data_IF_256751960999
#
_entry.id   IF_256751960999
#
_cell.length_a   1.000
_cell.length_b   1.000
_cell.length_c   1.000
_cell.angle_alpha   90.00
_cell.angle_beta   90.00
_cell.angle_gamma   90.00
#
_symmetry.space_group_name_H-M   'P 1'
#
loop_
_entity.id
_entity.type
_entity.pdbx_description
1 polymer ?
#
# COMPACT_ATOMS: atom_id res chain seq x y z
N UNK A 1 7.13 4.49 5.10
CA UNK A 1 6.85 3.82 3.68
C UNK A 1 7.97 5.68 3.20
N UNK A 2 8.80 5.63 2.31
CA UNK A 2 9.44 7.16 1.70
C UNK A 2 8.24 7.71 1.14
N UNK A 3 7.89 8.76 2.01
CA UNK A 3 6.78 9.51 0.93
C UNK A 3 7.28 10.50 -0.08
N UNK A 4 8.74 11.15 0.53
CA UNK A 4 9.40 11.87 -0.78
C UNK A 4 9.60 10.86 -1.88
N UNK A 5 9.73 9.98 -1.75
CA UNK A 5 10.34 9.44 -3.22
C UNK A 5 8.85 8.81 -3.80
N UNK A 6 7.75 8.96 -2.73
CA UNK A 6 6.78 8.44 -3.30
C UNK A 6 5.61 9.48 -4.67
N UNK A 7 6.37 10.91 -3.86
CA UNK A 7 5.68 12.06 -4.16
C UNK A 7 6.44 11.97 -5.74
N UNK A 8 7.90 11.80 -5.88
CA UNK A 8 8.89 11.97 -6.78
C UNK A 8 8.45 11.26 -8.14
N UNK A 9 8.14 9.73 -7.62
CA UNK A 9 7.90 8.74 -8.85
C UNK A 9 6.64 8.95 -9.25
N UNK A 10 5.18 9.97 -8.15
CA UNK A 10 4.12 10.25 -9.34
C UNK A 10 4.10 11.83 -9.72
N UNK A 11 5.28 12.78 -9.80
CA UNK A 11 5.36 13.56 -10.26
C UNK A 11 3.92 14.58 -9.81
N UNK A 12 3.38 15.02 -11.32
CA UNK A 12 2.15 15.62 -10.97
C UNK A 12 1.28 14.73 -11.64
N UNK A 13 1.08 13.54 -11.24
CA UNK A 13 -0.52 12.53 -12.47
C UNK A 13 -0.90 12.08 -11.11
N UNK A 14 -0.12 11.69 -9.69
CA UNK A 14 -0.95 11.48 -8.52
C UNK A 14 -2.28 11.90 -8.36
N UNK A 15 -3.53 11.40 -7.46
CA UNK A 15 -4.58 11.67 -7.00
C UNK A 15 -4.82 12.02 -5.66
N UNK A 16 -5.12 12.78 -5.12
CA UNK A 16 -5.34 13.20 -3.57
C UNK A 16 -6.62 12.79 -3.20
N UNK A 17 -6.56 11.46 -2.44
CA UNK A 17 -7.70 11.90 -1.84
C UNK A 17 -8.24 11.93 -0.48
N UNK A 18 -9.36 12.57 0.26
CA UNK A 18 -9.93 12.75 0.90
C UNK A 18 -10.80 12.20 1.83
N UNK A 19 -10.74 11.77 2.85
CA UNK A 19 -10.86 10.79 3.44
C UNK A 19 -11.89 11.30 5.03
N UNK A 20 -12.61 11.52 5.35
CA UNK A 20 -13.19 11.85 6.36
C UNK A 20 -14.34 13.16 6.28
N UNK A 21 -15.20 14.36 6.89
CA UNK A 21 -16.36 15.06 7.04
C UNK A 21 -15.42 16.47 6.54
N UNK A 22 -15.76 16.90 5.60
CA UNK A 22 -15.43 18.11 5.39
C UNK A 22 -15.47 19.04 7.25
N UNK A 23 -14.40 20.00 7.93
CA UNK A 23 -14.57 20.87 8.72
C UNK A 23 -13.92 20.08 10.28
N UNK A 24 -13.81 18.49 9.93
CA UNK A 24 -12.77 18.09 11.04
C UNK A 24 -11.20 17.89 11.06
N UNK A 25 -10.70 18.64 11.85
CA UNK A 25 -8.97 18.56 11.65
C UNK A 25 -8.15 16.99 11.21
N UNK A 26 -9.05 15.98 11.33
CA UNK A 26 -8.90 14.47 11.14
C UNK A 26 -8.98 13.80 9.68
N UNK A 27 -9.24 14.95 8.67
CA UNK A 27 -9.66 14.77 7.45
C UNK A 27 -8.01 13.89 6.71
N UNK A 28 -7.86 12.57 6.87
CA UNK A 28 -7.06 11.83 6.21
C UNK A 28 -6.75 12.34 4.82
N UNK A 29 -5.82 12.58 4.28
CA UNK A 29 -5.07 12.90 2.52
C UNK A 29 -4.39 11.67 2.16
N UNK A 30 -4.96 11.78 1.60
CA UNK A 30 -4.41 10.04 0.90
C UNK A 30 -3.94 10.35 -0.45
N UNK A 31 -2.35 10.05 -0.85
CA UNK A 31 -1.74 10.06 -2.39
C UNK A 31 -2.19 9.07 -3.16
N UNK A 32 -2.55 8.87 -4.24
CA UNK A 32 -3.01 7.23 -4.93
C UNK A 32 -2.06 7.72 -6.11
N UNK A 33 -1.35 6.66 -6.30
CA UNK A 33 -0.92 6.36 -7.84
C UNK A 33 -1.61 4.90 -7.67
N UNK A 34 -1.78 4.65 -9.19
CA UNK A 34 -2.40 3.30 -9.90
C UNK A 34 -2.60 2.22 -9.06
N UNK A 35 -1.01 1.78 -9.10
CA UNK A 35 -0.74 0.88 -7.81
C UNK A 35 -0.02 0.50 -6.20
N UNK A 36 -0.32 2.12 -6.18
CA UNK A 36 -0.56 2.19 -4.47
C UNK A 36 -1.04 3.27 -3.67
N UNK A 37 -1.50 3.75 -2.90
CA UNK A 37 -1.62 4.58 -1.98
C UNK A 37 -0.94 5.01 -0.86
N UNK A 38 -0.63 5.94 -0.35
CA UNK A 38 0.55 6.54 0.65
C UNK A 38 -0.59 7.65 1.66
N UNK A 39 -0.74 7.67 3.07
CA UNK A 39 -0.40 8.67 3.61
C UNK A 39 -0.05 9.71 3.66
N UNK A 40 -0.57 11.15 3.86
CA UNK A 40 -0.24 12.67 3.44
C UNK A 40 0.23 12.68 4.96
N UNK A 41 1.56 13.21 5.64
CA UNK A 41 1.88 12.98 6.55
C UNK A 41 1.20 14.62 7.07
N UNK A 42 0.76 15.01 8.34
CA UNK A 42 0.45 16.22 8.55
C UNK A 42 1.39 17.20 8.51
N UNK A 43 2.33 16.73 8.52
CA UNK A 43 3.48 17.86 8.54
C UNK A 43 4.04 18.81 7.15
N UNK A 44 2.89 18.47 6.19
CA UNK A 44 3.04 18.70 4.48
C UNK A 44 1.94 19.08 4.24
N UNK A 45 2.09 20.27 3.91
CA UNK A 45 1.04 21.08 3.71
C UNK A 45 0.38 21.45 2.09
N UNK A 46 1.49 21.21 1.75
CA UNK A 46 1.21 21.07 -0.20
C UNK A 46 1.91 19.94 -0.72
N UNK A 47 0.92 19.91 -1.80
CA UNK A 47 1.65 18.12 -2.66
C UNK A 47 1.07 18.45 -4.04
N UNK A 48 1.69 18.46 -4.71
CA UNK A 48 1.55 18.70 -6.17
C UNK A 48 0.68 17.20 -7.28
N UNK A 49 -1.27 17.65 -7.38
CA UNK A 49 -1.60 16.18 -7.77
C UNK A 49 -2.14 16.47 -8.73
N UNK A 50 -2.76 15.59 -9.67
CA UNK A 50 -3.51 16.02 -10.88
C UNK A 50 -5.33 16.19 -10.69
N UNK A 51 -5.55 15.60 -9.36
CA UNK A 51 -6.75 16.17 -9.04
C UNK A 51 -6.73 15.56 -7.29
N UNK A 52 -7.59 16.54 -6.82
CA UNK A 52 -7.96 16.19 -5.24
C UNK A 52 -9.73 15.79 -5.57
N UNK A 53 -10.13 14.82 -4.91
CA UNK A 53 -11.70 14.38 -5.09
C UNK A 53 -11.39 13.69 -3.98
N UNK A 54 -13.12 13.23 -3.10
CA UNK A 54 -13.56 13.07 -2.06
C UNK A 54 -13.42 10.92 -2.50
N UNK A 55 -12.61 10.68 -1.19
CA UNK A 55 -12.12 8.98 -1.48
C UNK A 55 -13.47 8.20 -1.58
N UNK A 56 -13.45 7.04 -2.98
CA UNK A 56 -14.13 6.55 -3.02
C UNK A 56 -14.78 5.29 -1.58
N UNK A 57 -16.11 4.97 -1.78
CA UNK A 57 -16.41 4.30 -0.51
C UNK A 57 -16.01 3.04 -1.11
N UNK A 58 -15.49 2.06 -1.99
CA UNK A 58 -14.97 1.25 -2.05
C UNK A 58 -13.42 1.23 -1.28
N UNK A 59 -12.79 2.12 -1.71
CA UNK A 59 -11.47 2.40 -0.91
C UNK A 59 -11.81 2.56 1.08
N UNK A 60 -12.27 3.36 1.11
CA UNK A 60 -12.77 3.69 2.74
C UNK A 60 -13.63 2.68 3.20
N UNK A 61 -14.36 1.79 2.71
CA UNK A 61 -14.77 0.36 3.35
C UNK A 61 -13.43 -0.73 3.52
N UNK A 62 -12.72 -0.68 2.47
CA UNK A 62 -11.26 -1.56 2.58
C UNK A 62 -10.19 -1.31 3.89
N UNK A 63 -10.30 0.28 3.92
CA UNK A 63 -9.58 1.00 5.06
C UNK A 63 -10.23 0.31 6.47
N UNK A 64 -11.46 0.57 6.40
CA UNK A 64 -12.24 0.13 7.57
C UNK A 64 -12.11 -1.33 7.96
N UNK A 65 -11.68 -1.99 6.97
CA UNK A 65 -11.59 -3.63 6.99
C UNK A 65 -10.65 -4.52 7.54
N UNK A 66 -9.74 -3.66 7.96
CA UNK A 66 -8.37 -3.78 8.32
C UNK A 66 -8.66 -4.66 9.87
N UNK A 67 -9.46 -5.28 9.82
CA UNK A 67 -9.62 -6.78 10.69
C UNK A 67 -9.24 -8.32 10.39
N UNK A 68 -9.14 -8.53 8.81
CA UNK A 68 -8.83 -9.86 8.16
C UNK A 68 -7.26 -9.17 8.03
N UNK A 69 -6.10 -8.99 8.32
CA UNK A 69 -4.93 -8.69 8.12
C UNK A 69 -4.28 -10.23 8.55
N UNK A 70 -3.13 -10.33 8.06
CA UNK A 70 -2.08 -10.73 8.29
C UNK A 70 -0.24 -10.63 7.86
N UNK A 71 0.76 -10.71 9.23
CA UNK A 71 1.99 -10.18 9.08
C UNK A 71 2.69 -10.84 8.23
N UNK A 72 3.20 -10.02 6.95
CA UNK A 72 3.84 -10.17 6.00
C UNK A 72 5.10 -10.27 6.11
N UNK A 73 6.43 -11.08 5.06
CA UNK A 73 7.43 -10.67 5.06
C UNK A 73 7.98 -11.20 3.19
N UNK A 74 8.79 -10.27 3.02
CA UNK A 74 9.14 -10.81 1.73
C UNK A 74 10.21 -11.92 1.44
N UNK A 75 9.43 -12.81 0.73
CA UNK A 75 9.74 -13.97 0.78
C UNK A 75 11.00 -14.31 -0.76
N UNK A 76 10.13 -14.19 -1.83
CA UNK A 76 11.05 -13.91 -2.78
C UNK A 76 11.13 -13.15 -4.15
N UNK A 77 11.83 -12.80 -5.20
CA UNK A 77 12.03 -11.99 -6.37
C UNK A 77 11.93 -12.91 -7.08
N UNK A 78 10.80 -12.59 -8.03
CA UNK A 78 10.42 -13.11 -9.45
C UNK A 78 10.84 -12.04 -11.21
N UNK A 79 11.51 -12.43 -11.75
CA UNK A 79 12.14 -11.84 -12.80
C UNK A 79 11.15 -12.39 -14.01
N UNK A 80 10.38 -11.33 -14.39
CA UNK A 80 8.69 -11.91 -14.90
C UNK A 80 9.12 -12.81 -16.49
N UNK A 81 10.42 -11.19 -16.99
CA UNK A 81 11.00 -11.46 -18.45
C UNK A 81 12.17 -11.99 -18.26
N UNK A 82 12.89 -13.10 -18.86
CA UNK A 82 14.56 -13.39 -19.34
C UNK A 82 15.48 -12.33 -19.30
N UNK A 83 15.01 -11.39 -20.77
CA UNK A 83 15.88 -9.96 -20.50
C UNK A 83 15.07 -8.97 -19.80
N UNK A 84 14.68 -9.35 -18.54
CA UNK A 84 14.34 -8.18 -17.76
C UNK A 84 15.05 -7.44 -17.38
N UNK A 85 14.88 -6.23 -16.69
CA UNK A 85 15.93 -5.60 -15.54
C UNK A 85 15.75 -5.77 -14.31
N UNK A 86 16.49 -5.37 -13.01
CA UNK A 86 15.97 -5.16 -11.64
C UNK A 86 14.81 -4.26 -11.32
N UNK A 87 14.71 -3.41 -12.32
CA UNK A 87 13.19 -2.51 -12.35
C UNK A 87 11.87 -3.11 -12.14
N UNK A 88 11.96 -4.57 -13.38
CA UNK A 88 11.14 -5.85 -14.09
C UNK A 88 10.77 -6.30 -12.91
N UNK A 89 11.58 -6.75 -11.94
CA UNK A 89 11.45 -7.62 -11.02
C UNK A 89 9.97 -7.74 -10.30
N UNK A 90 9.56 -9.13 -10.08
CA UNK A 90 7.96 -8.47 -8.85
C UNK A 90 8.66 -9.12 -7.60
N UNK A 91 8.01 -8.78 -6.84
CA UNK A 91 8.40 -8.81 -5.29
C UNK A 91 7.22 -9.61 -4.57
N UNK A 92 7.70 -11.01 -4.28
CA UNK A 92 6.09 -11.64 -3.57
C UNK A 92 6.58 -11.61 -1.80
N UNK A 93 5.20 -10.97 -1.19
CA UNK A 93 5.28 -11.08 -0.01
C UNK A 93 4.40 -12.58 0.56
N UNK A 94 4.50 -13.20 1.30
CA UNK A 94 3.91 -14.10 1.86
C UNK A 94 3.67 -13.91 3.66
N UNK A 95 2.08 -14.51 3.77
CA UNK A 95 2.26 -14.37 5.63
C UNK A 95 3.37 -15.49 6.25
N UNK A 96 3.23 -15.54 7.74
CA UNK A 96 4.16 -16.66 8.37
C UNK A 96 3.76 -17.46 8.04
N UNK A 97 2.54 -18.29 7.77
CA UNK A 97 1.93 -19.23 7.25
C UNK A 97 2.31 -19.98 6.00
N UNK A 98 2.11 -19.05 5.31
CA UNK A 98 2.91 -19.18 3.81
C UNK A 98 1.42 -19.38 3.25
N UNK A 99 0.38 -19.23 3.27
CA UNK A 99 -1.32 -19.76 2.82
C UNK A 99 -1.35 -18.12 1.73
N UNK A 100 -0.98 -17.31 2.25
CA UNK A 100 -1.50 -16.28 1.40
C UNK A 100 0.07 -15.36 0.97
N UNK A 101 -0.40 -15.02 -0.17
CA UNK A 101 1.18 -14.44 -1.01
C UNK A 101 0.36 -13.37 -1.73
N UNK A 102 1.28 -12.21 -2.26
CA UNK A 102 0.81 -10.73 -2.75
C UNK A 102 2.28 -10.74 -3.83
N UNK A 103 1.87 -10.23 -4.66
CA UNK A 103 2.89 -9.88 -6.10
C UNK A 103 2.94 -8.49 -6.21
N UNK A 104 4.03 -7.81 -5.70
CA UNK A 104 4.27 -6.08 -5.99
C UNK A 104 5.32 -5.67 -7.18
N UNK A 105 4.75 -4.85 -7.61
CA UNK A 105 6.29 -4.46 -8.34
C UNK A 105 7.31 -4.00 -7.54
N UNK A 106 8.41 -3.90 -8.40
CA UNK A 106 10.30 -3.24 -7.81
C UNK A 106 9.51 -2.05 -7.46
N UNK A 107 9.40 -1.20 -8.18
CA UNK A 107 9.06 0.29 -7.53
C UNK A 107 8.44 0.37 -6.48
N UNK A 108 7.27 0.10 -6.77
CA UNK A 108 6.50 0.06 -4.80
C UNK A 108 7.32 -0.53 -3.91
N UNK A 109 8.22 -1.88 -4.30
CA UNK A 109 8.66 -2.09 -3.12
C UNK A 109 9.85 -1.16 -2.64
N UNK A 110 10.39 -0.36 -3.18
CA UNK A 110 11.56 0.37 -2.74
C UNK A 110 11.11 1.73 -2.19
N UNK A 111 9.31 1.77 -2.12
CA UNK A 111 8.71 2.58 -1.25
C UNK A 111 8.53 2.57 0.25
N UNK A 112 8.69 0.86 0.38
CA UNK A 112 8.90 0.11 1.86
C UNK A 112 10.05 0.93 2.79
N UNK A 113 10.18 1.03 3.71
CA UNK A 113 11.55 1.53 4.46
C UNK A 113 11.38 0.31 5.84
N UNK A 114 13.15 -0.09 6.05
CA UNK A 114 13.38 -1.25 6.58
C UNK A 114 12.96 -1.74 7.92
N UNK A 115 12.33 -0.66 8.60
CA UNK A 115 11.49 -0.83 9.64
C UNK A 115 10.05 -1.32 9.47
N UNK A 116 9.61 -0.40 8.59
CA UNK A 116 8.13 -0.60 8.59
C UNK A 116 7.80 -2.06 8.33
N UNK A 117 6.73 -2.28 8.72
CA UNK A 117 5.79 -3.65 9.05
C UNK A 117 5.01 -3.64 7.64
N UNK A 118 4.94 -5.14 7.61
CA UNK A 118 3.51 -5.52 6.05
C UNK A 118 2.43 -6.21 6.59
N UNK A 119 1.51 -6.25 6.42
CA UNK A 119 0.31 -6.96 6.50
C UNK A 119 -0.20 -7.29 4.95
N UNK A 120 -0.81 -8.62 4.75
CA UNK A 120 -1.52 -8.88 3.72
C UNK A 120 -2.53 -8.38 4.47
N UNK A 121 -3.60 -7.57 3.55
CA UNK A 121 -4.90 -7.92 3.74
C UNK A 121 -5.84 -8.83 2.67
N UNK A 122 -6.35 -9.72 3.40
CA UNK A 122 -7.08 -10.60 2.48
C UNK A 122 -8.68 -10.64 2.72
N UNK A 123 -8.95 -11.15 1.62
CA UNK A 123 -10.92 -11.29 1.51
C UNK A 123 -10.92 -12.90 1.30
N UNK A 124 -11.83 -13.64 1.98
CA UNK A 124 -12.35 -14.39 1.84
C UNK A 124 -13.27 -14.68 0.27
N UNK A 125 -12.77 -15.22 -0.56
CA UNK A 125 -13.66 -15.55 -1.78
C UNK A 125 -14.68 -16.83 -2.35
N UNK A 126 -15.69 -16.81 -1.97
CA UNK A 126 -16.75 -17.44 -2.06
C UNK A 126 -16.33 -18.61 -3.30
N UNK A 127 -16.42 -18.01 -4.21
CA UNK A 127 -16.41 -18.87 -5.68
C UNK A 127 -14.73 -19.90 -5.57
N UNK A 128 -13.75 -19.09 -5.04
CA UNK A 128 -12.46 -20.05 -5.21
C UNK A 128 -12.59 -20.69 -4.03
N UNK A 129 -13.02 -20.67 -2.66
CA UNK A 129 -13.05 -21.38 -1.58
C UNK A 129 -11.69 -21.05 -0.62
N UNK A 130 -11.40 -19.89 -1.07
CA UNK A 130 -9.88 -19.39 -0.88
C UNK A 130 -9.83 -18.05 -0.56
N UNK A 131 -8.55 -17.71 0.55
CA UNK A 131 -8.41 -16.23 0.77
C UNK A 131 -7.60 -15.68 -0.31
N UNK A 132 -8.16 -14.88 -1.04
CA UNK A 132 -7.26 -13.78 -1.57
C UNK A 132 -6.65 -12.53 -1.50
N UNK A 133 -5.83 -12.44 -1.87
CA UNK A 133 -4.92 -11.25 -1.32
C UNK A 133 -5.52 -9.90 -2.17
N UNK A 134 -5.83 -9.08 -1.40
CA UNK A 134 -6.46 -7.52 -1.79
C UNK A 134 -5.69 -6.39 -2.35
N UNK A 135 -4.48 -6.36 -0.96
CA UNK A 135 -3.40 -5.50 -0.59
C UNK A 135 -2.08 -5.79 0.00
N UNK A 136 -1.44 -5.04 0.16
CA UNK A 136 -0.06 -5.07 0.97
C UNK A 136 -0.26 -3.49 1.79
N UNK A 137 -0.34 -3.48 3.26
CA UNK A 137 -1.04 -2.48 4.04
C UNK A 137 1.03 -2.70 4.67
N UNK A 138 1.32 -1.27 4.53
CA UNK A 138 2.80 -1.09 5.46
C UNK A 138 2.06 -0.15 6.40
N UNK A 139 2.69 -0.51 7.56
CA UNK A 139 2.46 0.58 8.91
C UNK A 139 4.00 0.95 9.33
N UNK A 140 4.12 1.83 9.93
CA UNK A 140 4.97 2.92 9.85
C UNK A 140 5.51 2.11 11.55
N UNK A 141 6.94 2.00 11.58
CA UNK A 141 7.69 1.69 13.16
C UNK A 141 7.44 2.68 13.95
N UNK A 142 6.49 2.56 14.96
CA UNK A 142 6.23 3.35 16.02
C UNK A 142 7.43 4.39 16.05
N UNK A 143 7.65 5.77 16.62
CA UNK A 143 8.89 6.65 16.65
C UNK A 143 9.01 6.70 17.87
N UNK A 144 7.72 6.43 19.36
CA UNK A 144 8.57 6.20 20.86
C UNK A 144 8.07 4.99 21.43
N UNK A 145 8.54 4.44 22.26
CA UNK A 145 7.84 3.27 22.76
C UNK A 145 6.16 3.28 23.19
N UNK A 146 5.53 2.78 22.89
CA UNK A 146 4.37 2.57 23.40
C UNK A 146 3.51 3.17 22.15
N UNK A 147 3.42 3.83 21.28
CA UNK A 147 2.88 3.98 20.07
C UNK A 147 2.37 2.96 19.41
N UNK A 148 1.53 3.40 18.87
CA UNK A 148 0.48 2.04 17.70
C UNK A 148 1.47 1.80 16.98
N UNK A 149 1.25 1.29 15.48
CA UNK A 149 1.37 1.28 14.27
C UNK A 149 0.30 1.80 13.49
N UNK A 150 0.76 3.06 12.93
CA UNK A 150 0.12 3.82 12.03
C UNK A 150 0.31 3.07 10.77
N UNK A 151 -0.90 2.97 10.16
CA UNK A 151 -1.20 2.34 8.16
C UNK A 151 -0.27 3.69 7.63
N UNK A 152 0.59 3.87 6.85
CA UNK A 152 1.29 5.17 6.31
C UNK A 152 1.09 4.58 4.81
N UNK A 153 0.87 3.10 3.73
CA UNK A 153 0.59 2.79 2.58
C UNK A 153 0.09 1.60 2.39
N UNK A 154 -0.70 1.81 1.54
CA UNK A 154 -1.60 0.62 1.00
C UNK A 154 -0.66 0.35 -0.95
N UNK A 155 -0.37 -0.76 -0.89
CA UNK A 155 -0.30 -1.12 -2.15
C UNK A 155 -0.81 -2.53 -2.75
N UNK A 156 -1.20 -2.50 -3.92
CA UNK A 156 -1.99 -3.05 -4.77
C UNK A 156 -1.06 -4.03 -5.67
N UNK A 157 -1.69 -5.39 -5.71
CA UNK A 157 -1.08 -6.71 -6.26
C UNK A 157 -0.74 -6.10 -8.02
N UNK A 158 0.26 -6.30 -8.70
CA UNK A 158 0.40 -6.07 -9.80
C UNK A 158 -0.22 -7.42 -10.47
N UNK A 159 -1.17 -7.68 -11.58
CA UNK A 159 -1.74 -8.02 -12.50
C UNK A 159 -0.92 -9.68 -13.32
N UNK A 160 0.00 -9.40 -13.27
CA UNK A 160 0.99 -10.42 -14.17
C UNK A 160 1.09 -11.55 -13.75
N UNK A 161 -0.08 -12.09 -14.64
CA UNK A 161 0.01 -13.56 -14.90
C UNK A 161 1.66 -13.41 -15.72
N UNK A 162 2.49 -14.27 -14.93
CA UNK A 162 3.44 -14.91 -14.92
C UNK A 162 3.03 -16.61 -15.52
#
# INVERSE_FOLDING_TARGET
MKFKNFVKSLASSGVIYKRGIEDLPFADRWLASPTAMMLIPTTVKSVTAAAIQDMPQAIDKMIDQIGHTDYAVLSDAIMPYPDGGIKDCIRVYKTQAGDISIKISNDDWKLIERKDTCEILYAYDIDTNSNVAKALLVKSFPKLPGDDEELVGIIFPVNDEV
#
